data_IF_836733930569
#
_entry.id   IF_836733930569
#
_cell.length_a   1.000
_cell.length_b   1.000
_cell.length_c   1.000
_cell.angle_alpha   90.00
_cell.angle_beta   90.00
_cell.angle_gamma   90.00
#
_symmetry.space_group_name_H-M   'P 1'
#
loop_
_entity.id
_entity.type
_entity.pdbx_description
1 polymer ?
#
# COMPACT_ATOMS: atom_id res chain seq x y z
N UNK A 1 -5.91 12.33 -13.54
CA UNK A 1 -5.53 11.88 -11.91
C UNK A 1 -4.49 13.36 -10.94
N UNK A 2 -5.23 13.80 -10.03
CA UNK A 2 -5.04 15.24 -9.47
C UNK A 2 -4.75 14.96 -8.13
N UNK A 3 -5.52 13.93 -7.23
CA UNK A 3 -5.41 13.80 -6.23
C UNK A 3 -4.41 12.72 -5.63
N UNK A 4 -3.60 13.01 -5.03
CA UNK A 4 -3.13 11.69 -4.25
C UNK A 4 -2.41 11.96 -2.61
N UNK A 5 -2.77 10.67 -1.59
CA UNK A 5 -2.03 10.61 -0.55
C UNK A 5 -1.78 9.32 -0.16
N UNK A 6 -0.45 9.43 0.77
CA UNK A 6 0.11 8.10 1.66
C UNK A 6 -0.62 8.39 2.59
N UNK A 7 -1.46 6.76 3.41
CA UNK A 7 -1.97 6.60 4.99
C UNK A 7 -1.50 5.56 5.18
N UNK A 8 -1.92 5.30 6.61
CA UNK A 8 -1.66 4.30 7.50
C UNK A 8 -2.83 3.80 7.84
N UNK A 9 -3.40 2.38 7.86
CA UNK A 9 -4.13 1.88 8.38
C UNK A 9 -4.65 1.54 9.76
N UNK A 10 -5.54 2.20 10.55
CA UNK A 10 -5.58 1.94 11.48
C UNK A 10 -6.34 0.78 12.05
N UNK A 11 -7.79 0.64 11.52
CA UNK A 11 -8.52 0.06 11.69
C UNK A 11 -9.69 -0.48 11.00
N UNK A 12 -10.89 -1.12 11.63
CA UNK A 12 -12.13 -1.12 10.80
C UNK A 12 -13.11 -0.82 11.88
N UNK A 13 -14.17 -0.10 11.46
CA UNK A 13 -15.17 0.29 12.27
C UNK A 13 -16.77 0.70 11.93
N UNK A 14 -17.24 0.75 12.08
CA UNK A 14 -18.92 0.83 11.66
C UNK A 14 -19.62 2.39 11.86
N UNK A 15 -20.08 2.63 11.27
CA UNK A 15 -21.07 4.15 11.70
C UNK A 15 -22.36 4.22 11.30
N UNK A 16 -23.19 4.46 11.39
CA UNK A 16 -24.73 4.91 11.39
C UNK A 16 -25.13 5.68 10.40
N UNK A 17 -25.58 5.99 9.00
CA UNK A 17 -26.20 7.27 8.75
C UNK A 17 -27.17 7.63 9.56
N UNK A 18 -27.71 8.80 8.90
CA UNK A 18 -28.56 9.67 9.10
C UNK A 18 -30.02 8.75 8.99
N UNK A 19 -30.13 7.74 8.12
CA UNK A 19 -31.45 6.72 7.73
C UNK A 19 -31.13 6.10 8.50
N UNK A 20 -30.08 5.70 9.85
CA UNK A 20 -29.87 4.53 10.74
C UNK A 20 -29.27 3.26 9.82
N UNK A 21 -28.93 3.45 8.63
CA UNK A 21 -27.77 2.31 7.79
C UNK A 21 -27.06 2.08 8.41
N UNK A 22 -26.14 1.32 8.68
CA UNK A 22 -24.83 0.59 9.48
C UNK A 22 -24.04 0.40 8.08
N UNK A 23 -23.34 1.54 7.93
CA UNK A 23 -22.46 1.31 7.03
C UNK A 23 -20.41 1.01 7.59
N UNK A 24 -20.07 -0.15 7.20
CA UNK A 24 -18.83 -0.48 7.42
C UNK A 24 -17.54 0.53 7.05
N UNK A 25 -16.32 1.02 7.97
CA UNK A 25 -15.27 2.02 7.45
C UNK A 25 -14.39 1.40 7.79
N UNK A 26 -13.51 1.22 6.93
CA UNK A 26 -11.92 1.29 7.29
C UNK A 26 -11.34 2.87 7.68
N UNK A 27 -10.99 2.91 8.65
CA UNK A 27 -10.33 4.67 9.12
C UNK A 27 -8.65 4.18 8.84
N UNK A 28 -8.33 5.23 8.04
CA UNK A 28 -6.93 5.62 7.57
C UNK A 28 -6.86 7.17 8.03
N UNK A 29 -4.85 6.96 8.89
CA UNK A 29 -4.95 8.32 8.68
C UNK A 29 -4.03 8.56 8.00
N UNK A 30 -4.25 9.48 7.44
CA UNK A 30 -4.08 10.36 5.78
C UNK A 30 -2.85 11.01 6.19
N UNK A 31 -1.90 11.86 6.42
CA UNK A 31 -0.97 12.76 5.97
C UNK A 31 -0.58 12.67 7.77
N UNK A 32 0.15 14.03 7.69
CA UNK A 32 0.78 14.96 6.75
C UNK A 32 1.78 13.90 6.00
N UNK A 33 1.63 14.49 4.73
CA UNK A 33 2.70 13.79 3.44
C UNK A 33 3.64 15.00 2.96
N UNK A 34 4.90 14.80 2.71
CA UNK A 34 5.90 16.12 2.70
C UNK A 34 6.31 15.91 0.76
N UNK A 35 5.91 16.85 0.21
CA UNK A 35 6.64 16.60 -1.40
C UNK A 35 8.08 16.69 -1.42
N UNK A 36 9.04 15.61 -1.62
CA UNK A 36 10.45 15.80 -1.31
C UNK A 36 10.91 15.96 -2.33
N UNK A 37 10.16 15.88 -3.73
CA UNK A 37 10.95 16.36 -5.64
C UNK A 37 9.47 16.33 -5.97
N UNK A 38 9.31 17.26 -6.95
CA UNK A 38 8.56 17.48 -8.77
C UNK A 38 9.36 16.67 -9.28
N UNK A 39 8.50 16.21 -10.32
CA UNK A 39 8.95 15.81 -11.61
C UNK A 39 8.46 16.16 -12.79
N UNK A 40 9.07 16.58 -13.88
CA UNK A 40 8.88 17.32 -15.16
C UNK A 40 9.11 16.89 -16.22
N UNK A 41 8.27 16.72 -16.99
CA UNK A 41 8.53 15.93 -18.60
C UNK A 41 10.05 16.40 -18.93
N UNK A 42 10.46 17.69 -19.05
CA UNK A 42 11.43 18.28 -19.48
C UNK A 42 12.66 17.37 -19.09
N UNK A 43 12.82 17.29 -17.38
CA UNK A 43 13.95 16.27 -16.97
C UNK A 43 13.48 14.97 -16.38
N UNK A 44 12.38 14.23 -16.56
CA UNK A 44 12.27 13.56 -15.65
C UNK A 44 11.94 12.16 -17.23
N UNK A 45 11.03 13.25 -18.24
CA UNK A 45 10.74 12.16 -19.30
C UNK A 45 9.23 11.90 -18.29
N UNK A 46 8.64 12.69 -17.26
CA UNK A 46 6.82 12.11 -17.32
C UNK A 46 7.05 13.34 -16.09
N UNK A 47 5.91 13.69 -15.66
CA UNK A 47 4.68 14.45 -14.46
C UNK A 47 4.34 13.61 -13.45
N UNK A 48 5.47 13.92 -11.91
CA UNK A 48 5.29 13.12 -10.90
C UNK A 48 5.86 14.09 -9.42
N UNK A 49 4.93 13.53 -8.63
CA UNK A 49 5.70 14.45 -7.78
C UNK A 49 6.03 12.75 -6.06
N UNK A 50 7.06 13.36 -6.13
CA UNK A 50 7.59 12.12 -4.30
C UNK A 50 7.04 12.84 -3.39
N UNK A 51 6.56 12.00 -2.66
CA UNK A 51 6.29 12.26 -1.22
C UNK A 51 6.48 11.84 -0.45
N UNK A 52 6.61 12.36 1.14
CA UNK A 52 7.31 11.15 1.96
C UNK A 52 6.47 11.35 2.73
N UNK A 53 6.36 9.97 3.90
CA UNK A 53 5.40 9.86 5.19
C UNK A 53 5.61 9.12 6.20
N UNK A 54 5.25 9.62 7.72
CA UNK A 54 5.92 9.33 8.65
C UNK A 54 7.24 9.63 8.98
N UNK A 55 8.00 9.82 10.14
CA UNK A 55 9.09 10.41 10.50
C UNK A 55 9.99 8.98 10.46
N UNK A 56 11.15 9.25 10.25
CA UNK A 56 12.63 8.60 10.90
C UNK A 56 13.55 9.35 11.52
N UNK A 57 14.21 8.16 12.42
CA UNK A 57 15.30 9.01 12.96
C UNK A 57 16.72 8.46 12.11
N UNK A 58 17.37 9.55 12.10
CA UNK A 58 18.84 9.64 11.75
C UNK A 58 19.50 8.45 12.21
N UNK A 59 20.55 7.65 11.28
CA UNK A 59 21.46 6.60 11.80
C UNK A 59 22.53 7.55 12.17
N UNK A 60 23.11 7.30 13.51
CA UNK A 60 24.62 8.34 13.68
C UNK A 60 25.31 7.14 13.91
N UNK A 61 26.52 7.21 13.78
CA UNK A 61 27.71 6.09 13.86
C UNK A 61 29.20 7.31 14.30
N UNK A 62 29.09 6.84 15.26
CA UNK A 62 30.16 7.71 16.32
C UNK A 62 30.92 6.99 16.31
N UNK A 63 32.32 6.84 16.74
CA UNK A 63 33.40 6.53 17.59
C UNK A 63 33.93 6.30 18.93
N UNK A 64 33.87 5.25 19.65
CA UNK A 64 34.35 5.73 20.68
C UNK A 64 35.61 6.11 21.35
N UNK A 65 35.58 6.22 22.34
CA UNK A 65 37.53 6.35 23.08
C UNK A 65 38.00 5.27 22.24
N UNK A 66 37.98 4.15 21.87
CA UNK A 66 38.65 3.08 21.70
C UNK A 66 38.82 2.53 20.11
N UNK A 67 38.07 3.71 19.72
CA UNK A 67 37.91 4.23 17.94
C UNK A 67 37.07 2.52 17.31
N UNK A 68 36.36 2.25 18.13
CA UNK A 68 35.00 1.33 17.73
C UNK A 68 33.94 2.29 17.69
N UNK A 69 33.49 1.77 15.90
CA UNK A 69 32.12 2.24 15.55
C UNK A 69 30.77 1.75 16.67
N UNK A 70 30.25 3.15 17.33
CA UNK A 70 29.32 3.12 17.94
C UNK A 70 28.08 3.11 17.06
N UNK A 71 26.92 2.85 16.69
CA UNK A 71 25.53 2.86 15.97
C UNK A 71 24.12 3.06 17.13
N UNK A 72 24.31 4.22 16.98
CA UNK A 72 22.83 4.87 17.54
C UNK A 72 21.77 4.67 16.76
N UNK A 73 20.49 4.50 16.73
CA UNK A 73 19.47 4.46 15.46
C UNK A 73 20.10 3.29 14.34
N UNK A 74 20.26 1.81 14.51
CA UNK A 74 21.09 0.92 13.52
C UNK A 74 20.02 0.92 12.30
N UNK A 75 18.50 1.30 12.64
CA UNK A 75 17.70 1.40 11.23
C UNK A 75 17.09 2.81 11.43
N UNK A 76 17.53 4.12 11.38
CA UNK A 76 18.03 4.49 11.17
C UNK A 76 17.83 5.17 9.83
N UNK A 77 17.81 7.04 8.88
CA UNK A 77 17.99 7.40 7.67
C UNK A 77 19.42 6.91 7.29
N UNK A 78 20.08 6.29 6.85
CA UNK A 78 21.36 6.27 6.46
C UNK A 78 22.41 8.15 5.45
N UNK A 79 23.15 8.49 5.70
CA UNK A 79 23.48 9.40 5.15
C UNK A 79 23.04 10.13 3.67
N UNK A 80 23.01 8.93 2.99
CA UNK A 80 22.43 9.70 1.65
C UNK A 80 20.86 9.84 1.59
N UNK A 81 19.98 8.97 2.35
CA UNK A 81 18.62 9.41 2.44
C UNK A 81 18.56 10.65 3.10
N UNK A 82 19.55 11.05 4.59
CA UNK A 82 19.43 12.56 5.22
C UNK A 82 20.11 13.56 4.21
N UNK A 83 20.81 13.37 3.45
CA UNK A 83 21.02 14.15 2.04
C UNK A 83 19.81 14.64 1.00
N UNK A 84 19.12 13.29 0.72
CA UNK A 84 17.85 13.76 -0.37
C UNK A 84 17.11 14.57 0.40
N UNK A 85 16.52 14.17 1.99
CA UNK A 85 15.82 14.72 2.83
C UNK A 85 16.34 16.43 3.32
N UNK A 86 17.23 16.78 2.87
CA UNK A 86 17.74 18.04 3.64
C UNK A 86 17.70 19.00 2.56
N UNK A 87 17.60 18.04 0.67
CA UNK A 87 17.36 18.81 -0.42
C UNK A 87 16.12 19.61 -0.21
N UNK A 88 15.25 19.06 0.35
CA UNK A 88 13.26 19.12 0.42
C UNK A 88 13.64 19.95 1.74
N UNK A 89 14.15 20.16 2.44
CA UNK A 89 14.12 20.90 3.81
C UNK A 89 13.40 20.39 4.77
N UNK A 90 13.15 18.79 4.72
CA UNK A 90 12.65 18.05 5.55
C UNK A 90 13.37 17.18 6.51
N UNK A 91 12.90 16.90 7.46
CA UNK A 91 13.14 15.26 8.25
C UNK A 91 13.12 13.93 7.51
N UNK A 92 13.96 13.49 7.64
CA UNK A 92 13.74 12.15 7.17
C UNK A 92 12.39 11.30 7.32
N UNK A 93 12.25 10.80 6.22
CA UNK A 93 10.31 9.84 6.00
C UNK A 93 10.95 8.49 6.04
N UNK A 94 9.85 7.87 6.77
CA UNK A 94 10.02 6.39 6.28
C UNK A 94 9.54 5.74 5.24
N UNK A 95 8.42 6.17 4.76
CA UNK A 95 7.81 5.97 3.42
C UNK A 95 8.24 6.98 2.36
N UNK A 96 8.75 6.72 1.12
CA UNK A 96 8.80 7.32 -0.12
C UNK A 96 8.15 7.27 -1.42
N UNK A 97 6.93 7.39 -1.72
CA UNK A 97 6.41 6.88 -2.69
C UNK A 97 6.10 8.24 -4.36
N UNK A 98 5.93 7.84 -5.15
CA UNK A 98 5.64 8.50 -6.69
C UNK A 98 4.57 8.61 -6.57
N UNK A 99 3.97 9.53 -7.01
CA UNK A 99 2.80 9.52 -7.68
C UNK A 99 2.18 10.55 -8.94
N UNK A 100 1.80 9.51 -10.47
CA UNK A 100 1.68 10.37 -11.46
C UNK A 100 0.57 11.03 -11.13
N UNK A 101 1.06 12.74 -11.35
CA UNK A 101 -0.31 13.58 -11.40
C UNK A 101 -0.28 14.15 -12.79
N UNK A 102 -1.49 14.58 -13.49
CA UNK A 102 -1.63 15.52 -14.20
C UNK A 102 -0.80 17.23 -13.84
N UNK A 103 -1.18 17.26 -12.72
CA UNK A 103 -1.18 18.71 -12.17
C UNK A 103 0.34 18.97 -11.06
N UNK A 104 1.15 18.00 -11.38
CA UNK A 104 2.69 17.70 -10.39
C UNK A 104 3.18 18.85 -10.24
N UNK A 105 2.84 19.90 -11.17
CA UNK A 105 3.35 21.51 -11.73
C UNK A 105 3.40 22.36 -10.18
N UNK A 106 1.89 22.12 -10.04
CA UNK A 106 1.39 22.87 -8.86
C UNK A 106 1.72 22.81 -7.51
N UNK A 107 2.87 21.62 -7.38
CA UNK A 107 3.41 21.49 -6.02
C UNK A 107 4.36 21.83 -5.99
N UNK A 108 5.01 22.43 -4.84
CA UNK A 108 6.40 22.79 -4.36
C UNK A 108 7.09 21.89 -3.79
N UNK A 109 8.33 22.25 -3.96
CA UNK A 109 8.97 21.20 -2.84
C UNK A 109 9.07 21.59 -1.77
N UNK A 110 8.77 20.67 -0.59
CA UNK A 110 8.49 20.94 1.25
C UNK A 110 7.50 21.38 1.33
N UNK A 111 6.20 21.74 0.07
CA UNK A 111 5.19 21.52 0.85
C UNK A 111 4.40 20.43 1.45
N UNK A 112 2.96 20.54 2.03
CA UNK A 112 2.39 19.56 3.09
C UNK A 112 1.19 18.84 2.44
N UNK A 113 1.33 18.20 1.77
CA UNK A 113 -0.45 17.09 1.56
C UNK A 113 -0.74 17.09 2.90
N UNK A 114 -2.65 17.21 3.31
CA UNK A 114 -3.09 16.50 4.60
C UNK A 114 -4.19 15.87 3.57
N UNK A 115 -5.38 15.33 4.41
CA UNK A 115 -6.79 14.51 4.27
C UNK A 115 -7.89 16.11 3.43
N UNK A 116 -7.38 17.45 3.95
CA UNK A 116 -8.69 18.09 3.18
C UNK A 116 -8.00 17.96 1.79
N UNK A 117 -7.21 17.36 0.60
CA UNK A 117 -7.15 17.01 -1.20
C UNK A 117 -8.30 16.19 -1.08
N UNK A 118 -8.85 15.54 -0.72
CA UNK A 118 -10.24 15.03 -0.59
C UNK A 118 -11.76 15.79 0.11
N UNK A 119 -12.98 15.11 -0.28
CA UNK A 119 -13.86 16.10 -0.05
C UNK A 119 -14.79 14.42 -0.12
N UNK A 120 -16.13 14.41 1.03
CA UNK A 120 -16.54 13.39 1.11
C UNK A 120 -17.71 13.28 -0.31
N UNK A 121 -17.66 11.87 0.08
CA UNK A 121 -18.66 11.54 -1.19
C UNK A 121 -17.55 11.23 -2.29
N UNK A 122 -15.96 11.91 -2.37
CA UNK A 122 -15.06 11.35 -3.48
C UNK A 122 -15.17 9.64 -3.59
N UNK A 123 -14.33 9.75 -4.68
CA UNK A 123 -14.14 7.82 -4.83
C UNK A 123 -12.70 7.79 -5.40
N UNK A 124 -11.95 7.23 -4.67
CA UNK A 124 -10.74 6.84 -4.18
C UNK A 124 -10.38 5.51 -4.66
N UNK A 125 -9.22 5.42 -5.01
CA UNK A 125 -8.62 3.63 -5.39
C UNK A 125 -7.51 3.50 -4.11
N UNK A 126 -7.78 2.51 -3.73
CA UNK A 126 -6.86 2.14 -2.41
C UNK A 126 -5.91 1.07 -3.01
N UNK A 127 -4.26 1.28 -2.98
CA UNK A 127 -3.23 0.77 -3.37
C UNK A 127 -2.26 -0.12 -1.91
N UNK A 128 -2.26 -1.28 -1.55
CA UNK A 128 -1.58 -1.34 -0.47
C UNK A 128 -0.91 -3.14 -0.56
N UNK A 129 -0.12 -3.63 0.18
CA UNK A 129 0.87 -4.52 0.43
C UNK A 129 -0.44 -5.72 0.94
N UNK A 130 -1.19 -6.53 0.21
CA UNK A 130 -2.37 -7.90 0.94
C UNK A 130 -1.21 -8.11 1.69
N UNK A 131 -2.40 -8.81 3.10
CA UNK A 131 -1.99 -10.30 4.31
C UNK A 131 -1.32 -11.10 3.21
N UNK A 132 0.01 -11.23 4.34
CA UNK A 132 0.47 -12.75 3.75
C UNK A 132 0.07 -13.66 3.86
N UNK A 133 -0.06 -14.71 3.10
CA UNK A 133 -0.98 -16.49 3.20
C UNK A 133 -0.15 -17.16 3.34
N UNK A 134 1.01 -17.09 3.16
CA UNK A 134 2.49 -18.25 3.63
C UNK A 134 2.45 -19.05 2.21
N UNK A 135 2.93 -20.09 2.44
CA UNK A 135 2.96 -20.83 0.92
C UNK A 135 1.98 -21.89 1.26
N UNK A 136 0.94 -22.00 0.10
CA UNK A 136 -0.69 -22.26 0.10
C UNK A 136 -0.58 -23.05 -1.12
N UNK A 137 -1.51 -24.18 -1.01
CA UNK A 137 -2.00 -25.51 -1.56
C UNK A 137 -3.21 -24.71 -2.46
N UNK A 138 -2.95 -25.44 -3.71
CA UNK A 138 -3.53 -25.28 -5.06
C UNK A 138 -5.42 -25.11 -5.01
N UNK A 139 -5.61 -25.63 -3.72
CA UNK A 139 -7.52 -25.30 -2.95
C UNK A 139 -7.48 -24.00 -2.73
N UNK A 140 -6.65 -23.30 -1.60
CA UNK A 140 -6.48 -21.94 -1.09
C UNK A 140 -6.15 -21.28 -2.15
N UNK A 141 -4.89 -21.57 -3.18
CA UNK A 141 -4.76 -20.30 -3.63
C UNK A 141 -5.51 -20.21 -4.80
N UNK A 142 -6.10 -21.03 -5.67
CA UNK A 142 -6.90 -20.99 -6.83
C UNK A 142 -8.19 -21.35 -6.67
N UNK A 143 -8.49 -22.22 -5.51
CA UNK A 143 -9.97 -22.82 -5.43
C UNK A 143 -10.24 -23.64 -6.52
N UNK A 144 -9.06 -24.73 -5.96
CA UNK A 144 -9.26 -25.81 -6.90
C UNK A 144 -10.12 -27.12 -5.87
N UNK A 145 -11.30 -27.80 -6.58
CA UNK A 145 -12.10 -29.10 -5.42
C UNK A 145 -11.22 -29.44 -5.43
N UNK A 146 -11.44 -29.72 -3.72
CA UNK A 146 -10.70 -30.81 -3.02
C UNK A 146 -11.77 -31.76 -3.07
N UNK A 147 -11.36 -33.52 -3.09
CA UNK A 147 -11.53 -34.58 -2.84
C UNK A 147 -12.80 -35.14 -1.82
N UNK A 148 -13.12 -35.63 -2.09
CA UNK A 148 -14.13 -36.15 -0.24
C UNK A 148 -13.84 -36.46 0.85
N UNK A 149 -14.46 -35.69 1.64
CA UNK A 149 -13.61 -35.69 3.12
C UNK A 149 -14.00 -37.13 4.36
N UNK A 150 -14.52 -38.24 3.54
CA UNK A 150 -15.12 -39.34 4.09
C UNK A 150 -15.18 -40.14 3.29
N UNK A 151 -16.24 -41.51 3.00
CA UNK A 151 -15.54 -42.59 2.01
C UNK A 151 -14.37 -43.39 1.75
N UNK A 152 -13.68 -42.53 2.68
CA UNK A 152 -12.31 -43.80 2.19
C UNK A 152 -11.27 -42.82 1.73
N UNK A 153 -11.25 -41.64 1.19
CA UNK A 153 -10.94 -41.48 -0.01
C UNK A 153 -9.74 -40.25 0.71
N UNK A 154 -8.15 -40.59 0.24
CA UNK A 154 -7.05 -40.03 0.91
C UNK A 154 -6.85 -38.73 -0.09
N UNK A 155 -7.30 -38.64 -0.83
CA UNK A 155 -7.24 -37.54 -2.16
C UNK A 155 -8.02 -35.76 -1.75
N UNK A 156 -7.17 -35.46 -0.33
CA UNK A 156 -7.73 -34.45 0.26
C UNK A 156 -7.21 -33.10 -0.33
N UNK A 157 -6.23 -32.55 -0.86
CA UNK A 157 -5.59 -31.40 -0.64
C UNK A 157 -4.44 -31.60 -1.77
N UNK A 158 -4.51 -32.83 -2.61
CA UNK A 158 -3.71 -32.93 -4.05
C UNK A 158 -3.47 -31.63 -4.91
N UNK A 159 -2.42 -31.64 -5.46
CA UNK A 159 -2.55 -30.61 -6.92
C UNK A 159 -2.97 -31.13 -8.27
N UNK A 160 -3.49 -32.38 -8.55
CA UNK A 160 -3.76 -33.21 -9.13
C UNK A 160 -2.79 -33.58 -10.23
N UNK A 161 -3.30 -34.32 -11.22
CA UNK A 161 -2.06 -34.66 -12.51
C UNK A 161 -1.48 -33.23 -13.09
N UNK A 162 -0.26 -33.56 -13.66
CA UNK A 162 0.36 -32.54 -14.17
C UNK A 162 0.56 -32.20 -15.64
N UNK A 163 -0.60 -33.90 -16.14
CA UNK A 163 -0.52 -33.40 -17.86
C UNK A 163 -0.11 -35.09 -17.90
N UNK A 164 -0.43 -35.35 -19.50
CA UNK A 164 -0.33 -37.01 -20.13
C UNK A 164 1.34 -36.75 -19.84
N UNK A 165 1.46 -38.34 -20.06
CA UNK A 165 2.91 -38.48 -20.03
C UNK A 165 3.48 -38.20 -21.47
N UNK A 166 3.46 -39.10 -22.53
CA UNK A 166 3.88 -39.15 -24.22
C UNK A 166 3.80 -37.73 -24.77
N UNK A 167 2.03 -37.18 -24.99
CA UNK A 167 1.97 -35.80 -25.34
C UNK A 167 1.00 -35.17 -24.57
N UNK A 168 1.75 -33.90 -23.71
CA UNK A 168 2.14 -33.48 -24.48
C UNK A 168 4.20 -33.33 -23.92
N UNK A 169 4.16 -34.69 -23.08
CA UNK A 169 5.43 -35.05 -22.71
C UNK A 169 6.31 -34.09 -21.70
N UNK A 170 5.35 -32.77 -21.09
CA UNK A 170 5.86 -31.03 -20.53
C UNK A 170 4.90 -30.86 -19.59
N UNK A 171 5.11 -30.53 -18.59
CA UNK A 171 3.96 -29.03 -18.05
C UNK A 171 3.88 -28.10 -18.71
N UNK A 172 2.39 -27.52 -19.09
CA UNK A 172 2.08 -26.19 -19.56
C UNK A 172 2.49 -24.99 -18.68
N UNK A 173 2.87 -24.03 -19.59
CA UNK A 173 3.47 -22.77 -18.83
C UNK A 173 2.17 -22.52 -18.27
N UNK A 174 2.07 -21.59 -17.08
CA UNK A 174 0.45 -21.14 -16.00
C UNK A 174 -0.09 -22.15 -15.38
N UNK A 175 0.79 -23.62 -15.58
CA UNK A 175 -0.36 -24.46 -14.72
C UNK A 175 -0.36 -24.06 -13.07
N UNK A 176 -1.31 -24.11 -12.72
CA UNK A 176 -1.71 -23.73 -10.98
C UNK A 176 -1.53 -24.88 -10.19
N UNK A 177 -0.20 -24.23 -9.81
CA UNK A 177 0.60 -25.05 -8.64
C UNK A 177 0.51 -24.32 -7.01
N UNK A 178 0.81 -24.82 -6.20
CA UNK A 178 0.97 -24.53 -4.82
C UNK A 178 2.49 -23.28 -4.99
N UNK A 179 2.14 -22.80 -3.77
CA UNK A 179 3.37 -21.25 -3.86
C UNK A 179 2.55 -20.17 -3.16
N UNK A 180 3.92 -19.13 -3.23
CA UNK A 180 3.47 -18.01 -1.70
C UNK A 180 1.65 -17.65 -2.65
N UNK A 181 1.19 -17.13 -1.55
CA UNK A 181 0.11 -16.52 -1.43
C UNK A 181 -0.33 -15.39 -0.47
N UNK A 182 -1.12 -14.16 -1.37
CA UNK A 182 -0.67 -12.72 -0.78
C UNK A 182 0.86 -12.24 -0.50
N UNK A 183 0.73 -10.93 0.40
CA UNK A 183 1.94 -10.59 0.49
C UNK A 183 2.17 -9.34 -1.00
N UNK A 184 1.60 -9.86 -2.03
CA UNK A 184 1.09 -8.77 -3.26
C UNK A 184 0.74 -7.36 -3.41
N UNK A 185 1.25 -6.46 -3.98
CA UNK A 185 0.27 -5.22 -4.56
C UNK A 185 -0.89 -5.34 -4.93
N UNK A 186 -1.99 -5.08 -4.01
CA UNK A 186 -3.72 -4.80 -4.23
C UNK A 186 -4.20 -3.92 -4.94
N UNK A 187 -5.22 -3.24 -5.65
CA UNK A 187 -5.55 -2.02 -5.34
C UNK A 187 -7.29 -2.86 -5.49
N UNK A 188 -8.12 -1.87 -4.62
CA UNK A 188 -9.60 -2.07 -4.35
C UNK A 188 -9.97 -0.51 -5.15
N UNK A 189 -10.75 -0.40 -5.88
CA UNK A 189 -10.94 0.45 -6.95
C UNK A 189 -12.14 1.05 -6.23
N UNK A 190 -12.13 1.89 -7.05
CA UNK A 190 -14.01 2.94 -6.16
C UNK A 190 -14.61 2.86 -5.18
N UNK A 191 -13.82 3.41 -4.18
CA UNK A 191 -14.02 3.34 -2.79
C UNK A 191 -14.09 4.56 -2.42
N UNK A 192 -15.84 4.54 -1.45
CA UNK A 192 -16.06 5.77 -1.56
C UNK A 192 -15.92 6.41 0.07
N UNK A 193 -15.45 8.18 -0.07
CA UNK A 193 -14.89 8.82 1.33
C UNK A 193 -16.45 9.00 1.84
N UNK A 194 -16.51 8.59 3.60
CA UNK A 194 -17.76 8.40 4.34
C UNK A 194 -17.65 9.86 4.75
N UNK A 195 -16.37 10.21 5.34
CA UNK A 195 -16.27 10.80 6.76
C UNK A 195 -14.66 11.78 6.77
N UNK A 196 -14.30 12.51 6.57
CA UNK A 196 -13.11 13.24 6.55
C UNK A 196 -13.35 13.60 8.16
N UNK A 197 -11.87 13.87 9.11
CA UNK A 197 -11.68 14.44 10.14
C UNK A 197 -10.07 15.63 9.73
N UNK A 198 -10.29 16.37 9.13
CA UNK A 198 -9.20 17.32 8.99
C UNK A 198 -8.12 17.57 10.29
N UNK A 199 -8.92 17.57 11.47
CA UNK A 199 -7.93 18.11 12.68
C UNK A 199 -7.16 16.64 13.00
N UNK A 200 -7.15 15.47 12.81
CA UNK A 200 -6.80 14.23 13.50
C UNK A 200 -6.34 13.99 11.90
N UNK A 201 -6.29 14.36 11.04
CA UNK A 201 -6.23 13.87 9.66
C UNK A 201 -6.16 12.05 9.07
N UNK A 202 -7.81 12.16 9.43
CA UNK A 202 -8.73 10.70 9.64
C UNK A 202 -9.14 11.24 8.29
N UNK A 203 -9.42 9.76 7.25
CA UNK A 203 -9.94 9.33 6.20
C UNK A 203 -11.36 8.45 6.64
N UNK A 204 -12.47 8.09 6.42
CA UNK A 204 -13.17 6.95 6.64
C UNK A 204 -13.31 6.54 5.13
N UNK A 205 -13.10 5.31 4.56
CA UNK A 205 -13.55 4.68 3.65
C UNK A 205 -14.29 3.48 3.78
N UNK A 206 -15.37 3.63 3.13
CA UNK A 206 -16.68 2.45 2.92
C UNK A 206 -16.12 1.37 2.38
N UNK A 207 -16.41 0.13 3.09
CA UNK A 207 -15.40 -0.87 2.90
C UNK A 207 -14.31 -1.46 2.99
N UNK A 208 -13.59 -2.34 2.86
CA UNK A 208 -12.24 -2.74 2.92
C UNK A 208 -11.40 -2.16 2.55
N UNK A 209 -10.08 -1.56 3.07
CA UNK A 209 -9.31 -1.46 2.05
C UNK A 209 -8.12 -2.45 2.54
N UNK A 210 -7.15 -3.06 1.45
CA UNK A 210 -6.23 -4.13 1.37
C UNK A 210 -5.25 -3.87 3.02
N UNK A 211 -4.37 -4.81 3.10
CA UNK A 211 -3.66 -5.28 4.21
C UNK A 211 -3.76 -4.72 5.47
N UNK A 212 -3.21 -4.98 6.52
CA UNK A 212 -3.27 -5.63 8.17
C UNK A 212 -2.98 -4.20 8.69
N UNK A 213 -3.30 -3.66 9.77
CA UNK A 213 -2.90 -2.71 10.29
C UNK A 213 -1.46 -2.07 10.93
N UNK A 214 -1.77 -1.11 10.58
CA UNK A 214 -0.56 -0.30 10.61
C UNK A 214 0.73 -0.34 9.30
N UNK A 215 -0.24 -1.07 7.87
CA UNK A 215 0.33 -0.89 6.58
C UNK A 215 -0.12 0.38 6.22
N UNK A 216 1.16 0.33 4.94
CA UNK A 216 1.31 1.74 4.41
C UNK A 216 -0.07 1.42 2.90
N UNK A 217 -0.93 2.77 2.72
CA UNK A 217 -2.17 2.87 2.18
C UNK A 217 -1.75 3.54 0.62
N UNK A 218 -1.12 3.36 -0.04
CA UNK A 218 -1.74 4.63 -1.03
C UNK A 218 -2.88 5.06 -1.74
N UNK A 219 -3.55 6.24 -1.28
CA UNK A 219 -4.97 6.59 -1.17
C UNK A 219 -4.98 7.38 -2.91
N UNK A 220 -5.44 7.24 -4.25
CA UNK A 220 -5.29 7.91 -5.14
C UNK A 220 -7.12 8.08 -5.79
N UNK A 221 -7.29 9.56 -6.45
CA UNK A 221 -8.16 9.61 -7.13
C UNK A 221 -8.69 8.69 -8.01
N UNK A 222 -10.10 8.62 -8.32
CA UNK A 222 -10.90 6.97 -8.93
C UNK A 222 -9.99 7.53 -10.86
N UNK A 223 -9.97 6.58 -11.16
CA UNK A 223 -9.43 6.86 -12.39
C UNK A 223 -11.21 6.03 -13.54
N UNK A 224 -11.65 5.11 -12.76
CA UNK A 224 -13.26 4.95 -12.48
C UNK A 224 -14.42 5.80 -12.55
N UNK A 225 -14.55 7.09 -13.04
CA UNK A 225 -15.41 7.96 -12.72
C UNK A 225 -16.35 7.02 -13.21
N UNK A 226 -17.36 6.78 -12.16
CA UNK A 226 -18.67 6.02 -12.12
C UNK A 226 -19.44 6.59 -13.35
N UNK A 227 -19.87 5.58 -14.50
CA UNK A 227 -20.75 6.10 -15.39
C UNK A 227 -22.21 6.08 -14.72
#
# INVERSE_FOLDING_TARGET
MKKAILATKVGMTQIFNEDGVLTPVTVLQAGPCVVTQVKTVENDGYSAIQVGFGEKKERIVNKDVAGKKVVINPHGAGKAAVGHFKKAGTTPKMFVREFRLDNAEEYEIGSEIKADIFAEGDKIDATAKSKGKGYAGGIKRYGMRSGPAAHGSKYHNHAGSNGSATTPGRVFKGKKMPGHMGAVRVTVQNLEIVKIDTENNVILVKGSVPGPKKSLVMLKETVKVGK
#
